data_IF_293490882109
#
_entry.id   IF_293490882109
#
_cell.length_a   1.000
_cell.length_b   1.000
_cell.length_c   1.000
_cell.angle_alpha   90.00
_cell.angle_beta   90.00
_cell.angle_gamma   90.00
#
_symmetry.space_group_name_H-M   'P 1'
#
loop_
_entity.id
_entity.type
_entity.pdbx_description
1 polymer ?
#
# COMPACT_ATOMS: atom_id res chain seq x y z
N UNK A 1 -22.13 -9.69 -8.00
CA UNK A 1 -20.76 -9.67 -8.97
C UNK A 1 -19.84 -9.84 -8.14
N UNK A 2 -19.28 -11.41 -8.35
CA UNK A 2 -18.16 -11.89 -7.75
C UNK A 2 -16.74 -11.22 -8.77
N UNK A 3 -15.94 -10.15 -8.45
CA UNK A 3 -14.81 -9.48 -8.82
C UNK A 3 -13.75 -9.99 -8.48
N UNK A 4 -13.02 -11.17 -9.10
CA UNK A 4 -11.80 -11.71 -8.77
C UNK A 4 -10.91 -10.97 -9.06
N UNK A 5 -10.25 -10.96 -7.93
CA UNK A 5 -8.93 -9.99 -8.12
C UNK A 5 -7.74 -10.79 -8.05
N UNK A 6 -6.59 -10.10 -8.64
CA UNK A 6 -5.35 -11.68 -9.08
C UNK A 6 -4.51 -10.65 -7.91
N UNK A 7 -3.98 -11.66 -7.68
CA UNK A 7 -2.76 -11.47 -6.75
C UNK A 7 -1.48 -11.73 -7.45
N UNK A 8 -0.31 -10.85 -7.12
CA UNK A 8 0.79 -11.33 -8.40
C UNK A 8 2.00 -11.17 -7.14
N UNK A 9 3.26 -11.72 -7.81
CA UNK A 9 4.27 -12.00 -6.84
C UNK A 9 4.80 -11.06 -7.26
N UNK A 10 5.49 -10.38 -6.08
CA UNK A 10 6.54 -9.32 -5.90
C UNK A 10 7.28 -9.20 -6.45
N UNK A 11 7.95 -10.10 -6.79
CA UNK A 11 9.20 -10.42 -7.98
C UNK A 11 9.08 -10.30 -9.15
N UNK A 12 7.47 -10.97 -9.75
CA UNK A 12 7.36 -11.44 -10.94
C UNK A 12 6.96 -10.12 -11.75
N UNK A 13 6.48 -8.89 -10.94
CA UNK A 13 5.97 -7.98 -11.24
C UNK A 13 5.16 -6.77 -10.36
N UNK A 14 5.79 -5.67 -10.45
CA UNK A 14 5.23 -4.33 -10.06
C UNK A 14 4.01 -3.78 -10.07
N UNK A 15 3.28 -2.92 -9.34
CA UNK A 15 2.36 -2.20 -9.84
C UNK A 15 3.12 -0.87 -10.34
N UNK A 16 1.79 -0.32 -10.63
CA UNK A 16 2.25 1.20 -11.38
C UNK A 16 2.86 2.69 -10.11
N UNK A 17 3.82 3.09 -10.25
CA UNK A 17 3.90 3.81 -8.88
C UNK A 17 3.09 4.68 -8.83
N UNK A 18 2.41 5.17 -7.68
CA UNK A 18 1.82 6.40 -6.86
C UNK A 18 0.53 5.78 -6.94
N UNK A 19 0.30 4.49 -7.28
CA UNK A 19 -1.00 3.25 -7.24
C UNK A 19 -1.26 3.27 -5.61
N UNK A 20 -2.30 3.06 -4.93
CA UNK A 20 -3.13 2.20 -3.56
C UNK A 20 -3.37 1.03 -4.47
N UNK A 21 -2.42 -0.28 -3.71
CA UNK A 21 -2.45 -1.42 -3.78
C UNK A 21 -3.19 -2.58 -2.33
N UNK A 22 -3.41 -3.50 -2.70
CA UNK A 22 -3.19 -4.34 -1.28
C UNK A 22 -2.10 -5.07 -1.11
N UNK A 23 -0.92 -5.43 -0.01
CA UNK A 23 0.31 -6.06 -0.56
C UNK A 23 -0.14 -7.18 0.84
N UNK A 24 0.23 -8.74 0.31
CA UNK A 24 0.51 -9.60 1.10
C UNK A 24 1.76 -9.06 2.04
N UNK A 25 1.92 -9.19 2.87
CA UNK A 25 3.38 -9.08 3.63
C UNK A 25 3.44 -10.00 4.86
N UNK A 26 4.59 -10.65 4.76
CA UNK A 26 5.30 -11.78 5.71
C UNK A 26 6.12 -11.01 7.03
N UNK A 27 5.81 -11.01 8.61
CA UNK A 27 6.40 -10.92 9.14
C UNK A 27 7.10 -12.08 10.45
N UNK A 28 7.47 -11.58 11.90
CA UNK A 28 7.38 -12.40 12.77
C UNK A 28 7.42 -11.56 14.08
N UNK A 29 6.37 -12.76 14.92
CA UNK A 29 5.92 -12.71 16.42
C UNK A 29 7.31 -12.30 16.55
N UNK A 30 7.23 -11.90 18.35
CA UNK A 30 8.39 -11.76 19.21
C UNK A 30 8.83 -13.56 19.71
N UNK A 31 7.65 -14.48 19.53
CA UNK A 31 8.10 -15.54 20.09
C UNK A 31 8.17 -16.44 18.34
N UNK A 32 8.79 -15.90 17.15
CA UNK A 32 9.33 -16.32 16.56
C UNK A 32 8.62 -17.24 15.33
N UNK A 33 7.12 -16.84 15.50
CA UNK A 33 5.94 -17.54 14.36
C UNK A 33 5.68 -16.16 13.82
N UNK A 34 6.07 -16.86 12.34
CA UNK A 34 5.53 -16.69 11.17
C UNK A 34 4.09 -16.12 10.94
N UNK A 35 3.67 -15.00 10.15
CA UNK A 35 2.42 -14.56 10.13
C UNK A 35 2.60 -13.74 8.50
N UNK A 36 1.45 -13.81 8.19
CA UNK A 36 0.64 -13.06 7.17
C UNK A 36 -0.21 -11.78 7.20
N UNK A 37 0.52 -10.15 6.91
CA UNK A 37 -0.72 -9.49 7.07
C UNK A 37 -1.37 -8.80 5.79
N UNK A 38 -2.47 -8.52 5.48
CA UNK A 38 -2.71 -8.09 3.71
C UNK A 38 -2.71 -5.99 4.80
N UNK A 39 -2.25 -5.07 3.90
CA UNK A 39 -2.38 -4.02 4.30
C UNK A 39 -1.82 -3.43 2.90
N UNK A 40 -3.25 -2.34 3.26
CA UNK A 40 -2.89 -1.12 1.85
C UNK A 40 -1.73 -0.20 2.36
N UNK A 41 -1.48 0.05 0.53
CA UNK A 41 -0.13 0.49 1.04
C UNK A 41 -0.15 1.31 -1.21
N UNK A 42 1.04 2.15 -0.88
CA UNK A 42 1.23 2.85 -2.07
C UNK A 42 2.17 2.54 -2.91
N UNK A 43 2.81 1.96 -3.90
CA UNK A 43 3.79 1.31 -4.68
C UNK A 43 4.41 2.82 -5.11
N UNK A 44 6.05 2.42 -4.79
CA UNK A 44 6.54 4.01 -5.46
C UNK A 44 7.66 3.49 -6.11
N UNK A 45 8.67 3.68 -7.24
CA UNK A 45 9.61 3.21 -7.88
C UNK A 45 10.22 4.32 -7.20
N UNK A 46 10.53 5.24 -6.43
CA UNK A 46 11.25 6.38 -5.80
C UNK A 46 10.34 7.13 -4.83
N UNK A 47 11.06 6.43 -3.42
CA UNK A 47 10.44 6.92 -2.17
C UNK A 47 11.74 7.62 -0.96
N UNK A 48 11.76 8.66 -0.52
CA UNK A 48 12.24 9.62 0.15
C UNK A 48 11.79 9.21 1.57
N UNK A 49 12.02 8.60 2.23
CA UNK A 49 11.85 9.05 3.80
C UNK A 49 11.95 9.93 4.68
N UNK A 50 11.59 10.16 5.79
CA UNK A 50 11.97 11.39 6.34
C UNK A 50 13.07 10.99 7.04
N UNK A 51 14.29 10.63 7.22
CA UNK A 51 15.66 10.29 7.44
C UNK A 51 16.23 10.61 6.22
N UNK A 52 15.87 10.51 5.35
CA UNK A 52 16.37 11.31 3.56
C UNK A 52 17.03 9.80 3.18
N UNK A 53 16.71 8.67 3.35
CA UNK A 53 17.10 7.65 3.05
C UNK A 53 16.19 7.30 1.76
N UNK A 54 16.92 6.69 0.86
CA UNK A 54 16.32 6.75 -0.76
C UNK A 54 15.94 4.89 -0.63
N UNK A 55 14.43 4.56 -0.96
CA UNK A 55 13.84 3.71 -1.37
C UNK A 55 13.40 3.34 -2.79
N UNK A 56 14.13 2.20 -3.22
CA UNK A 56 13.61 1.97 -5.15
C UNK A 56 12.84 0.92 -5.02
N UNK A 57 11.61 0.92 -5.15
CA UNK A 57 10.16 -0.30 -5.47
C UNK A 57 9.84 -0.62 -4.60
N UNK A 58 9.42 0.31 -3.72
CA UNK A 58 8.72 0.03 -2.40
C UNK A 58 7.56 0.49 -1.96
N UNK A 59 6.94 -0.54 -1.43
CA UNK A 59 5.50 -0.25 -1.02
C UNK A 59 4.96 0.45 0.71
N UNK A 60 4.48 1.77 0.71
CA UNK A 60 4.55 2.51 2.15
C UNK A 60 3.29 2.32 2.68
N UNK A 61 2.58 2.40 3.36
CA UNK A 61 0.98 2.01 4.34
C UNK A 61 0.87 3.54 4.81
N UNK A 62 -0.24 3.31 5.35
CA UNK A 62 -0.79 4.72 5.74
C UNK A 62 0.35 5.43 6.96
N UNK A 63 1.12 4.31 7.85
CA UNK A 63 1.70 4.61 8.74
C UNK A 63 2.91 5.18 8.72
N UNK A 64 3.43 5.22 7.25
CA UNK A 64 4.61 5.12 6.63
C UNK A 64 5.71 4.18 6.89
N UNK A 65 5.42 3.37 7.46
CA UNK A 65 6.16 2.02 7.22
C UNK A 65 6.90 1.63 5.54
N UNK A 66 7.97 1.45 5.22
CA UNK A 66 8.39 1.23 3.91
C UNK A 66 9.23 -0.37 3.74
N UNK A 67 8.63 -1.00 2.94
CA UNK A 67 8.36 -2.45 2.83
C UNK A 67 8.78 -2.58 1.39
N UNK A 68 9.77 -3.77 1.56
CA UNK A 68 10.21 -4.13 -0.06
C UNK A 68 10.09 -5.89 -0.62
N UNK A 69 9.87 -5.78 -1.48
CA UNK A 69 9.30 -7.02 -2.21
C UNK A 69 10.55 -8.27 -1.72
N UNK A 70 9.73 -9.02 -1.36
CA UNK A 70 10.52 -10.46 -1.06
C UNK A 70 11.46 -11.05 -1.70
N UNK A 71 12.52 -11.09 -0.96
CA UNK A 71 14.01 -11.33 -1.66
C UNK A 71 14.87 -9.89 -1.20
N UNK A 72 14.02 -8.82 -0.72
CA UNK A 72 15.20 -8.05 -0.39
C UNK A 72 15.22 -8.04 1.08
N UNK A 73 16.26 -7.45 1.07
CA UNK A 73 16.82 -6.95 3.21
C UNK A 73 15.50 -6.51 3.58
N UNK A 74 14.56 -6.57 4.30
CA UNK A 74 13.84 -6.15 5.10
C UNK A 74 13.13 -7.33 6.10
N UNK A 75 12.37 -6.44 6.97
CA UNK A 75 12.03 -7.38 8.24
C UNK A 75 10.62 -7.66 7.82
N UNK A 76 10.00 -7.10 6.96
CA UNK A 76 8.54 -7.36 6.85
C UNK A 76 8.60 -7.20 4.92
N UNK A 77 8.95 -8.22 4.53
CA UNK A 77 8.99 -8.15 3.17
C UNK A 77 7.21 -8.58 2.41
N UNK A 78 7.15 -8.01 1.32
CA UNK A 78 5.86 -7.99 0.54
C UNK A 78 6.08 -9.51 -0.36
N UNK A 79 5.60 -9.96 -0.14
CA UNK A 79 5.44 -11.43 -1.51
C UNK A 79 4.32 -11.23 -2.21
N UNK A 80 3.47 -10.48 -2.17
CA UNK A 80 2.13 -10.16 -2.98
C UNK A 80 1.56 -9.08 -3.12
N UNK A 81 0.91 -8.65 -4.25
CA UNK A 81 0.43 -7.30 -4.64
C UNK A 81 -1.14 -7.33 -5.24
N UNK A 82 -1.85 -7.24 -5.25
CA UNK A 82 -2.98 -6.77 -5.86
C UNK A 82 -3.75 -5.44 -5.40
N UNK A 83 -4.33 -4.80 -7.42
CA UNK A 83 -5.28 -3.40 -7.27
C UNK A 83 -6.28 -4.35 -6.63
N UNK A 84 -6.59 -3.25 -5.51
CA UNK A 84 -8.32 -3.45 -4.61
C UNK A 84 -9.00 -3.54 -5.97
N UNK A 85 -10.24 -4.54 -5.56
CA UNK A 85 -11.41 -4.61 -6.21
C UNK A 85 -12.07 -2.89 -6.87
N UNK A 86 -12.13 -2.08 -7.71
CA UNK A 86 -12.58 -1.08 -8.27
C UNK A 86 -13.86 -1.33 -7.24
N UNK A 87 -14.26 -0.50 -6.14
CA UNK A 87 -14.87 -0.19 -5.29
C UNK A 87 -16.11 0.69 -6.56
N UNK A 88 -17.40 -0.36 -6.65
CA UNK A 88 -18.72 0.38 -7.41
C UNK A 88 -18.66 2.15 -6.93
N UNK A 89 -18.49 2.31 -7.57
CA UNK A 89 -18.10 4.15 -6.77
C UNK A 89 -17.32 5.01 -7.44
N UNK A 90 -15.60 5.21 -7.97
CA UNK A 90 -15.18 5.78 -8.68
C UNK A 90 -16.22 7.11 -8.89
N UNK A 91 -17.52 7.34 -9.32
CA UNK A 91 -18.21 8.75 -9.96
C UNK A 91 -18.83 8.82 -8.57
N UNK A 92 -18.55 8.26 -7.39
CA UNK A 92 -19.79 8.66 -6.60
C UNK A 92 -18.21 9.21 -4.47
N UNK A 93 -18.01 10.15 -4.66
CA UNK A 93 -17.05 11.05 -3.65
C UNK A 93 -18.66 11.45 -2.67
N UNK A 94 -18.79 11.21 -1.43
CA UNK A 94 -19.09 11.51 -0.08
C UNK A 94 -18.10 12.40 0.80
N UNK A 95 -18.54 13.35 0.32
CA UNK A 95 -17.45 14.01 2.00
C UNK A 95 -18.74 14.25 3.20
N UNK A 96 -18.73 13.72 4.24
CA UNK A 96 -19.73 14.01 5.54
C UNK A 96 -19.54 14.13 6.62
N UNK A 97 -20.37 15.40 6.81
CA UNK A 97 -19.60 16.10 8.25
C UNK A 97 -19.12 17.72 8.01
N UNK A 98 -19.24 18.69 8.72
CA UNK A 98 -19.04 20.16 8.53
C UNK A 98 -17.84 20.48 8.49
N UNK A 99 -16.92 19.61 9.23
CA UNK A 99 -15.26 19.92 9.48
C UNK A 99 -14.95 19.29 7.94
N UNK A 100 -15.57 18.08 7.73
CA UNK A 100 -14.75 17.51 6.59
C UNK A 100 -14.73 17.91 5.69
N UNK A 101 -16.04 19.18 5.11
CA UNK A 101 -16.19 19.85 3.81
C UNK A 101 -15.09 21.06 4.00
N UNK A 102 -14.91 21.34 5.03
CA UNK A 102 -14.17 22.62 4.98
C UNK A 102 -12.30 22.27 4.85
N UNK A 103 -12.20 20.55 5.50
CA UNK A 103 -10.68 20.72 5.51
C UNK A 103 -10.83 19.69 3.66
N UNK A 104 -11.46 19.29 3.03
CA UNK A 104 -11.25 19.11 1.79
C UNK A 104 -11.21 20.41 1.07
N UNK A 105 -12.12 21.24 1.59
CA UNK A 105 -12.22 22.43 0.64
C UNK A 105 -11.00 23.28 0.65
N UNK A 106 -10.24 23.65 1.85
CA UNK A 106 -8.90 24.17 2.15
C UNK A 106 -8.01 23.48 1.57
N UNK A 107 -7.70 22.24 1.56
CA UNK A 107 -6.88 21.21 0.54
C UNK A 107 -6.88 21.14 -1.06
N UNK A 108 -8.17 21.84 -1.82
CA UNK A 108 -8.19 21.99 -2.98
C UNK A 108 -7.40 23.76 -3.48
N UNK A 109 -6.98 24.30 -2.30
CA UNK A 109 -6.95 25.53 -3.20
C UNK A 109 -4.94 25.77 -3.03
#
# INVERSE_FOLDING_TARGET
MDTIVEWVDARERLPESGWPVAVAATGRYPDGEHFWIVLASVFHASHRDGDGTEHRDCFVDSDGVVRLPYGRPCDEPVTHWAYPPALPGRSQHAVLGDEAVAAVAAALH
#
